data_IF_988613624201
#
_entry.id   IF_988613624201
#
_cell.length_a   1.000
_cell.length_b   1.000
_cell.length_c   1.000
_cell.angle_alpha   90.00
_cell.angle_beta   90.00
_cell.angle_gamma   90.00
#
_symmetry.space_group_name_H-M   'P 1'
#
loop_
_entity.id
_entity.type
_entity.pdbx_description
1 polymer ?
#
# COMPACT_ATOMS: atom_id res chain seq x y z
N UNK A 1 -28.20 -37.41 -6.07
CA UNK A 1 -28.35 -36.20 -5.97
C UNK A 1 -27.35 -35.50 -4.73
N UNK A 2 -26.71 -35.16 -5.52
CA UNK A 2 -25.47 -34.59 -4.46
C UNK A 2 -25.92 -32.78 -4.72
N UNK A 3 -26.06 -32.25 -3.58
CA UNK A 3 -26.41 -30.93 -3.17
C UNK A 3 -24.83 -30.19 -2.70
N UNK A 4 -24.15 -30.04 -3.98
CA UNK A 4 -22.88 -29.04 -3.55
C UNK A 4 -23.46 -27.82 -3.27
N UNK A 5 -23.68 -27.49 -1.87
CA UNK A 5 -23.41 -26.64 -1.23
C UNK A 5 -22.46 -25.54 -1.30
N UNK A 6 -22.36 -24.86 -2.56
CA UNK A 6 -21.50 -23.95 -2.40
C UNK A 6 -21.60 -22.67 -1.69
N UNK A 7 -21.48 -22.57 -0.28
CA UNK A 7 -21.23 -21.37 0.53
C UNK A 7 -20.40 -20.49 0.28
N UNK A 8 -20.98 -19.51 -0.42
CA UNK A 8 -20.50 -17.95 -1.62
C UNK A 8 -20.34 -17.62 0.29
N UNK A 9 -18.94 -17.44 0.82
CA UNK A 9 -18.39 -16.77 2.03
C UNK A 9 -19.02 -15.29 1.56
N UNK A 10 -19.81 -14.83 1.91
CA UNK A 10 -20.34 -13.18 1.68
C UNK A 10 -18.50 -12.48 2.14
N UNK A 11 -17.65 -12.10 1.34
CA UNK A 11 -16.41 -11.22 2.53
C UNK A 11 -17.06 -10.49 3.13
N UNK A 12 -16.46 -10.12 4.48
CA UNK A 12 -16.64 -9.49 5.56
C UNK A 12 -16.67 -7.91 4.90
N UNK A 13 -17.75 -7.30 5.75
CA UNK A 13 -17.26 -5.77 4.77
C UNK A 13 -15.87 -5.17 5.95
N UNK A 14 -15.48 -4.84 4.92
CA UNK A 14 -14.35 -3.82 5.59
C UNK A 14 -14.56 -2.70 5.34
N UNK A 15 -13.53 -1.99 6.52
CA UNK A 15 -13.56 -0.42 6.20
C UNK A 15 -14.20 0.34 4.71
N UNK A 16 -14.99 1.43 5.00
CA UNK A 16 -15.68 2.49 3.88
C UNK A 16 -14.46 2.91 3.14
N UNK A 17 -13.61 3.66 4.10
CA UNK A 17 -12.43 4.81 3.45
C UNK A 17 -11.29 3.93 4.39
N UNK A 18 -10.37 4.03 2.96
CA UNK A 18 -9.21 3.61 3.46
C UNK A 18 -8.13 4.60 3.10
N UNK A 19 -6.64 5.03 3.88
CA UNK A 19 -5.40 5.70 3.32
C UNK A 19 -5.11 4.86 2.53
N UNK A 20 -4.38 5.60 1.92
CA UNK A 20 -2.76 5.34 0.93
C UNK A 20 -1.45 5.86 1.50
N UNK A 21 -0.62 4.65 1.95
CA UNK A 21 0.10 5.71 3.28
C UNK A 21 1.54 6.40 2.66
N UNK A 22 1.26 6.66 1.28
CA UNK A 22 2.78 7.49 0.90
C UNK A 22 2.04 9.12 0.60
N UNK A 23 1.01 9.10 -0.01
CA UNK A 23 0.65 10.12 -0.23
C UNK A 23 -0.44 10.77 0.85
N UNK A 24 -1.27 9.69 1.39
CA UNK A 24 -2.63 10.20 2.24
C UNK A 24 -3.95 10.07 1.50
N UNK A 25 -3.54 9.36 0.33
CA UNK A 25 -5.15 9.86 -0.33
C UNK A 25 -6.16 8.57 0.12
N UNK A 26 -7.28 9.73 0.73
CA UNK A 26 -8.33 8.64 0.97
C UNK A 26 -9.31 8.61 -0.16
N UNK A 27 -9.65 6.78 0.13
CA UNK A 27 -10.28 6.46 -1.01
C UNK A 27 -11.54 5.32 -0.34
N UNK A 28 -12.22 5.26 -1.60
CA UNK A 28 -13.36 4.12 -1.14
C UNK A 28 -13.03 2.75 -1.51
N UNK A 29 -12.93 1.95 -0.64
CA UNK A 29 -12.17 0.83 -0.53
C UNK A 29 -13.43 -0.42 -1.50
N UNK A 30 -14.48 0.31 -2.02
CA UNK A 30 -15.56 -0.39 -2.90
C UNK A 30 -15.11 0.01 -4.23
N UNK A 31 -14.37 1.00 -4.58
CA UNK A 31 -13.95 1.82 -5.54
C UNK A 31 -12.79 1.51 -6.56
N UNK A 32 -12.14 1.20 -5.10
CA UNK A 32 -10.75 1.50 -5.45
C UNK A 32 -10.23 0.46 -5.41
N UNK A 33 -9.22 -0.64 -5.75
CA UNK A 33 -8.46 -1.69 -5.53
C UNK A 33 -7.45 -2.11 -5.75
N UNK A 34 -6.29 -1.98 -4.80
CA UNK A 34 -5.08 -2.42 -5.18
C UNK A 34 -5.44 -4.03 -4.58
N UNK A 35 -3.85 -4.27 -5.42
CA UNK A 35 -3.50 -6.02 -5.30
C UNK A 35 -3.14 -6.34 -3.19
N UNK A 36 -3.97 -7.52 -2.84
CA UNK A 36 -3.35 -7.91 -2.00
C UNK A 36 -1.82 -8.55 -1.78
N UNK A 37 -1.33 -8.45 -1.10
CA UNK A 37 -0.43 -8.55 -0.34
C UNK A 37 -0.15 -9.73 -0.07
N UNK A 38 0.48 -10.68 -0.47
CA UNK A 38 0.23 -12.53 -0.41
C UNK A 38 0.79 -12.88 0.78
N UNK A 39 -0.21 -13.55 0.93
CA UNK A 39 0.06 -13.94 2.66
C UNK A 39 1.89 -15.26 2.85
N UNK A 40 2.29 -15.57 1.66
CA UNK A 40 3.39 -16.03 1.44
C UNK A 40 4.62 -14.84 1.59
N UNK A 41 4.51 -13.74 1.70
CA UNK A 41 5.12 -12.35 1.39
C UNK A 41 5.39 -12.35 3.30
N UNK A 42 4.20 -12.03 3.50
CA UNK A 42 3.59 -11.95 4.97
C UNK A 42 4.47 -13.22 6.05
N UNK A 43 4.54 -13.94 5.63
CA UNK A 43 4.96 -15.25 6.65
C UNK A 43 6.50 -15.15 6.81
N UNK A 44 6.71 -14.13 6.19
CA UNK A 44 8.15 -13.89 6.59
C UNK A 44 8.80 -12.68 6.91
N UNK A 45 7.59 -11.83 7.42
CA UNK A 45 7.40 -10.38 8.14
C UNK A 45 6.92 -10.91 9.81
N UNK A 46 7.53 -11.20 10.62
CA UNK A 46 7.31 -11.50 12.18
C UNK A 46 6.54 -10.39 12.39
N UNK A 47 6.57 -8.97 11.96
CA UNK A 47 5.80 -7.79 12.65
C UNK A 47 4.78 -7.63 12.10
N UNK A 48 4.49 -8.01 10.94
CA UNK A 48 3.34 -8.15 9.84
C UNK A 48 2.15 -9.13 9.73
N UNK A 49 2.44 -10.31 11.20
CA UNK A 49 2.22 -11.58 10.87
C UNK A 49 0.58 -11.34 11.52
N UNK A 50 -0.50 -11.86 11.27
CA UNK A 50 -1.44 -12.32 11.88
C UNK A 50 -1.57 -12.56 13.82
N UNK A 51 -2.16 -12.61 14.54
CA UNK A 51 -2.29 -12.82 15.49
C UNK A 51 -3.64 -13.38 16.46
N UNK A 52 -3.70 -14.07 17.65
CA UNK A 52 -5.02 -14.29 18.05
C UNK A 52 -6.01 -13.29 18.35
N UNK A 53 -5.65 -11.81 18.24
CA UNK A 53 -6.27 -10.74 18.44
C UNK A 53 -6.74 -9.75 17.38
N UNK A 54 -5.83 -10.05 16.09
CA UNK A 54 -5.33 -9.10 14.92
C UNK A 54 -5.64 -10.02 14.27
N UNK A 55 -5.92 -9.86 13.21
CA UNK A 55 -6.04 -10.12 11.06
C UNK A 55 -5.92 -8.56 10.95
N UNK A 56 -4.89 -8.44 9.43
CA UNK A 56 -4.11 -7.92 8.77
C UNK A 56 -4.48 -8.33 7.71
N UNK A 57 -5.19 -6.67 6.65
CA UNK A 57 -5.27 -6.93 5.45
C UNK A 57 -4.62 -5.84 4.54
N UNK A 58 -3.27 -6.31 4.54
CA UNK A 58 -2.32 -5.07 3.28
C UNK A 58 -2.31 -5.69 2.40
N UNK A 59 -2.08 -4.26 1.26
CA UNK A 59 -2.02 -4.26 0.05
C UNK A 59 -0.97 -3.82 -0.45
N UNK A 60 -0.62 -4.33 -1.81
CA UNK A 60 0.80 -4.04 -2.55
C UNK A 60 0.45 -2.05 -2.69
N UNK A 61 0.92 -1.33 -2.57
CA UNK A 61 1.04 0.30 -3.10
C UNK A 61 1.95 0.62 -4.09
N UNK A 62 3.31 -0.20 -3.81
CA UNK A 62 4.32 -0.66 -4.85
C UNK A 62 5.28 -1.97 -4.73
N UNK A 63 6.36 -2.17 -5.70
CA UNK A 63 7.02 -3.05 -5.98
C UNK A 63 8.07 -3.10 -6.61
N UNK A 64 9.23 -3.48 -6.06
CA UNK A 64 10.72 -3.48 -6.73
C UNK A 64 11.25 -4.56 -6.72
N UNK A 65 11.47 -5.15 -8.04
CA UNK A 65 12.95 -6.09 -7.87
C UNK A 65 14.08 -5.56 -8.02
N UNK A 66 15.53 -6.28 -7.53
CA UNK A 66 17.04 -5.81 -7.56
C UNK A 66 17.53 -6.92 -8.49
N UNK A 67 18.32 -7.02 -9.00
CA UNK A 67 19.51 -7.74 -9.53
C UNK A 67 20.68 -8.64 -8.38
N UNK A 68 20.15 -8.53 -6.84
CA UNK A 68 20.43 -9.18 -5.98
C UNK A 68 19.33 -10.07 -5.10
N UNK A 69 18.24 -9.92 -6.42
CA UNK A 69 17.03 -10.78 -5.34
C UNK A 69 16.56 -10.38 -4.38
N UNK A 70 16.46 -9.27 -4.14
CA UNK A 70 15.93 -8.39 -3.14
C UNK A 70 14.22 -8.13 -4.15
N UNK A 71 13.54 -7.76 -3.42
CA UNK A 71 12.41 -7.74 -4.02
C UNK A 71 11.05 -6.55 -2.79
N UNK A 72 11.31 -5.73 -2.82
CA UNK A 72 10.96 -3.99 -2.35
C UNK A 72 9.31 -3.88 -1.97
N UNK A 73 9.21 -3.47 -1.17
CA UNK A 73 7.48 -3.52 -1.16
C UNK A 73 7.20 -2.42 -0.26
N UNK A 74 5.86 -1.53 -0.91
CA UNK A 74 5.27 -0.54 -0.12
C UNK A 74 4.27 -1.20 0.16
N UNK A 75 3.88 -1.23 1.42
CA UNK A 75 2.49 -1.88 2.19
C UNK A 75 1.55 -0.73 2.97
N UNK A 76 0.66 -1.20 3.07
CA UNK A 76 -0.19 -0.45 4.07
C UNK A 76 -1.99 -1.38 3.94
N UNK A 77 -2.75 -0.85 4.66
CA UNK A 77 -3.99 -1.89 4.97
C UNK A 77 -4.87 -0.99 6.42
N UNK A 78 -5.73 -2.09 6.47
CA UNK A 78 -6.21 -2.17 7.86
C UNK A 78 -6.17 -3.52 8.65
N UNK A 79 -6.27 -3.29 10.23
CA UNK A 79 -6.65 -4.64 10.92
C UNK A 79 -7.54 -4.75 11.38
N UNK A 80 -8.46 -5.90 11.36
CA UNK A 80 -9.64 -6.33 11.96
C UNK A 80 -9.21 -7.01 13.14
N UNK A 81 -10.05 -6.31 14.61
CA UNK A 81 -9.48 -6.48 15.99
C UNK A 81 -10.61 -8.31 15.81
N UNK A 82 -9.67 -8.71 16.47
CA UNK A 82 -11.07 -9.53 17.75
C UNK A 82 -11.75 -8.95 18.30
N UNK A 83 -12.81 -9.54 18.85
CA UNK A 83 -14.44 -8.92 19.52
C UNK A 83 -14.00 -8.24 20.90
N UNK A 84 -13.27 -7.48 20.71
CA UNK A 84 -13.04 -6.87 22.23
C UNK A 84 -13.76 -5.44 22.22
N UNK A 85 -14.18 -5.42 23.90
CA UNK A 85 -15.90 -4.15 24.15
C UNK A 85 -15.14 -2.95 23.78
N UNK A 86 -16.13 -2.17 23.29
CA UNK A 86 -15.33 -1.06 23.39
C UNK A 86 -14.42 0.10 22.06
N UNK A 87 -14.17 -1.01 21.59
CA UNK A 87 -13.29 -0.80 20.38
C UNK A 87 -13.90 -1.07 19.03
N UNK A 88 -13.67 -0.09 18.19
CA UNK A 88 -13.78 -0.34 16.50
C UNK A 88 -13.35 -1.89 15.97
N UNK A 89 -14.18 -2.42 15.51
CA UNK A 89 -13.69 -3.61 14.93
C UNK A 89 -12.86 -3.53 13.89
N UNK A 90 -12.76 -2.75 12.85
CA UNK A 90 -11.23 -1.94 11.48
C UNK A 90 -10.93 -1.05 12.41
N UNK A 91 -9.18 -1.15 12.90
CA UNK A 91 -8.13 -0.17 12.97
C UNK A 91 -7.81 -0.02 11.52
N UNK A 92 -7.85 1.26 10.96
CA UNK A 92 -7.10 1.54 9.75
C UNK A 92 -5.94 2.82 10.33
N UNK A 93 -4.74 2.53 9.14
CA UNK A 93 -3.97 3.51 9.35
C UNK A 93 -3.10 4.04 8.22
N UNK A 94 -2.97 5.24 8.41
CA UNK A 94 -2.17 5.90 7.44
C UNK A 94 -0.27 5.77 7.24
N UNK A 95 0.03 5.05 7.93
CA UNK A 95 1.96 4.81 8.09
C UNK A 95 2.42 3.74 6.98
N UNK A 96 1.48 2.98 6.81
CA UNK A 96 2.33 1.98 5.84
C UNK A 96 3.44 1.41 6.62
N UNK A 97 4.08 0.63 5.47
CA UNK A 97 5.41 -0.15 5.47
C UNK A 97 6.16 -0.02 4.21
N UNK A 98 7.51 0.63 4.42
CA UNK A 98 8.15 -0.55 3.32
C UNK A 98 9.34 -1.29 3.81
N UNK A 99 9.88 -2.49 3.12
CA UNK A 99 9.94 -3.56 3.58
C UNK A 99 10.67 -4.11 2.38
N UNK A 100 11.74 -4.91 2.43
CA UNK A 100 12.01 -6.22 1.21
C UNK A 100 12.45 -7.42 1.96
N UNK A 101 11.80 -8.52 1.05
CA UNK A 101 12.24 -9.66 1.13
C UNK A 101 13.86 -10.09 0.35
N UNK A 102 14.27 -10.92 1.37
CA UNK A 102 15.47 -11.64 0.30
C UNK A 102 15.50 -13.15 1.17
N UNK A 103 15.01 -14.06 0.39
CA UNK A 103 15.02 -15.43 0.35
C UNK A 103 13.86 -15.41 1.42
N UNK A 104 13.83 -16.05 2.57
CA UNK A 104 13.03 -15.83 3.55
C UNK A 104 12.97 -14.89 4.72
N UNK A 105 13.87 -14.21 4.59
CA UNK A 105 14.29 -12.96 5.54
C UNK A 105 13.39 -11.69 4.83
N UNK A 106 12.68 -10.93 5.64
CA UNK A 106 11.72 -9.69 5.84
C UNK A 106 12.25 -8.60 6.53
N UNK A 107 13.09 -7.77 5.87
CA UNK A 107 13.36 -6.43 6.70
C UNK A 107 12.62 -5.71 6.29
N UNK A 108 12.00 -4.69 7.45
CA UNK A 108 11.27 -3.81 7.97
C UNK A 108 12.60 -2.66 7.38
N UNK A 109 11.97 -1.56 6.61
CA UNK A 109 13.12 -0.46 6.59
C UNK A 109 12.24 0.61 7.35
N UNK A 110 11.35 1.24 6.86
CA UNK A 110 10.33 2.50 7.98
C UNK A 110 8.96 2.25 7.35
N UNK A 111 8.16 3.65 7.83
CA UNK A 111 7.01 4.21 7.33
C UNK A 111 7.07 4.51 5.87
N UNK A 112 6.06 4.18 5.13
CA UNK A 112 5.97 4.66 3.57
C UNK A 112 6.34 6.30 3.29
N UNK A 113 5.69 6.93 4.19
CA UNK A 113 6.35 8.57 3.88
C UNK A 113 7.32 8.87 4.32
N UNK A 114 7.54 8.11 5.27
CA UNK A 114 9.17 8.99 5.88
C UNK A 114 10.40 8.20 4.62
N UNK A 115 9.93 7.23 4.28
CA UNK A 115 11.24 7.24 3.60
C UNK A 115 11.29 7.83 2.30
N UNK A 116 10.18 8.67 2.08
CA UNK A 116 9.72 9.66 0.78
C UNK A 116 10.68 10.87 1.43
N UNK A 117 9.65 11.12 2.41
CA UNK A 117 10.26 12.53 3.18
C UNK A 117 11.53 12.96 3.43
N UNK A 118 12.29 12.00 4.48
CA UNK A 118 13.63 11.92 4.73
C UNK A 118 14.81 11.48 3.73
N UNK A 119 14.31 10.84 2.67
CA UNK A 119 15.32 10.51 2.03
C UNK A 119 16.63 9.49 2.07
N UNK A 120 16.25 8.71 3.50
CA UNK A 120 17.11 7.89 3.83
C UNK A 120 18.16 6.87 2.90
N UNK A 121 18.58 7.20 2.11
CA UNK A 121 19.47 6.50 1.16
C UNK A 121 20.63 5.71 1.87
N UNK A 122 20.70 4.52 2.05
CA UNK A 122 22.04 4.04 2.57
C UNK A 122 21.80 2.79 1.16
N UNK A 123 22.49 1.21 2.05
CA UNK A 123 22.96 0.26 1.46
C UNK A 123 21.68 -0.92 1.53
N UNK A 124 20.84 -0.33 2.66
CA UNK A 124 19.19 -1.31 2.53
C UNK A 124 18.23 -0.51 1.57
N UNK A 125 18.02 0.66 1.62
CA UNK A 125 17.17 1.47 0.38
C UNK A 125 17.74 2.18 -0.67
N UNK A 126 18.90 2.10 -1.44
CA UNK A 126 19.43 2.96 -2.35
C UNK A 126 18.67 3.91 -3.19
N UNK A 127 18.67 4.81 -3.80
CA UNK A 127 17.92 5.78 -4.07
C UNK A 127 17.32 5.13 -5.99
N UNK A 128 17.97 4.72 -6.34
CA UNK A 128 17.52 3.69 -7.30
C UNK A 128 16.37 2.81 -7.30
N UNK A 129 16.21 2.11 -5.80
CA UNK A 129 14.79 1.27 -5.80
C UNK A 129 13.59 2.54 -5.00
N UNK A 130 14.31 3.17 -4.80
CA UNK A 130 13.13 4.74 -4.24
C UNK A 130 12.54 4.95 -5.90
N UNK A 131 12.91 5.46 -6.62
CA UNK A 131 12.62 5.56 -8.14
C UNK A 131 11.59 4.61 -8.92
N UNK A 132 12.44 3.20 -8.49
CA UNK A 132 11.77 2.16 -8.78
C UNK A 132 10.23 2.05 -8.43
N UNK A 133 10.10 2.09 -6.88
CA UNK A 133 9.05 2.25 -6.37
C UNK A 133 8.18 3.56 -6.58
N UNK A 134 8.46 4.75 -6.73
CA UNK A 134 7.84 5.87 -7.33
C UNK A 134 7.37 5.47 -8.41
N UNK A 135 7.42 5.18 -9.62
CA UNK A 135 7.22 4.88 -10.69
C UNK A 135 6.24 3.51 -10.78
N UNK A 136 6.27 2.62 -9.68
CA UNK A 136 5.48 1.66 -9.62
C UNK A 136 4.11 1.99 -8.57
N UNK A 137 4.03 3.08 -7.78
CA UNK A 137 3.23 3.87 -7.04
C UNK A 137 2.15 4.05 -8.43
N UNK A 138 2.57 5.14 -9.65
CA UNK A 138 2.04 5.96 -9.90
C UNK A 138 0.73 5.08 -10.68
N UNK A 139 1.65 3.67 -11.44
CA UNK A 139 1.16 3.14 -12.25
C UNK A 139 -0.17 2.22 -11.67
N UNK A 140 0.22 2.05 -10.04
CA UNK A 140 -0.75 1.31 -9.33
C UNK A 140 -1.97 2.02 -9.01
N UNK A 141 -1.63 4.01 -8.98
CA UNK A 141 -2.53 4.44 -8.19
C UNK A 141 -3.89 4.18 -9.84
N UNK A 142 -3.15 4.53 -10.96
CA UNK A 142 -3.65 4.54 -12.48
C UNK A 142 -4.47 3.40 -13.10
N UNK A 143 -4.09 2.43 -12.39
CA UNK A 143 -5.09 1.15 -12.58
C UNK A 143 -5.62 0.97 -11.61
N UNK A 144 -5.61 1.24 -10.02
CA UNK A 144 -6.75 1.43 -8.81
C UNK A 144 -8.02 2.18 -9.31
N UNK A 145 -7.33 3.59 -9.42
CA UNK A 145 -8.87 4.62 -10.08
C UNK A 145 -9.31 4.23 -11.07
N UNK A 146 -8.85 3.55 -12.30
CA UNK A 146 -9.69 3.11 -12.97
C UNK A 146 -9.00 4.39 -14.57
N UNK A 147 -8.14 4.78 -14.60
CA UNK A 147 -7.40 5.47 -15.43
C UNK A 147 -6.79 6.79 -15.40
N UNK A 148 -5.80 7.29 -15.79
CA UNK A 148 -5.37 8.57 -15.83
C UNK A 148 -6.45 9.67 -15.40
N UNK A 149 -7.21 9.64 -16.11
CA UNK A 149 -7.95 10.98 -15.82
C UNK A 149 -8.80 10.90 -14.74
N UNK A 150 -8.89 9.62 -14.02
CA UNK A 150 -9.51 9.34 -12.60
C UNK A 150 -8.45 9.70 -11.39
N UNK A 151 -7.28 8.91 -11.81
CA UNK A 151 -6.35 9.82 -10.83
C UNK A 151 -6.44 11.20 -11.08
N UNK A 152 -5.86 11.99 -11.82
CA UNK A 152 -6.07 13.69 -11.83
C UNK A 152 -6.93 13.83 -11.00
N UNK A 153 -8.26 13.38 -11.38
CA UNK A 153 -9.40 14.09 -10.67
C UNK A 153 -9.14 13.87 -9.16
N UNK A 154 -8.76 12.57 -8.51
CA UNK A 154 -8.87 12.45 -6.95
C UNK A 154 -7.69 13.34 -6.20
N UNK A 155 -5.80 13.36 -7.09
CA UNK A 155 -5.13 13.74 -6.64
C UNK A 155 -5.29 15.37 -6.70
N UNK A 156 -6.29 16.14 -7.55
CA UNK A 156 -6.63 17.59 -7.31
C UNK A 156 -8.14 17.53 -6.72
N UNK A 157 -8.89 16.54 -6.09
CA UNK A 157 -9.77 16.96 -5.37
C UNK A 157 -9.49 16.64 -4.04
N UNK A 158 -8.44 15.92 -3.77
CA UNK A 158 -7.47 15.78 -2.44
C UNK A 158 -6.65 16.79 -1.71
N UNK A 159 -6.27 17.87 -3.18
CA UNK A 159 -5.09 18.90 -3.05
C UNK A 159 -3.54 18.61 -2.60
N UNK A 160 -3.82 17.55 -3.47
CA UNK A 160 -2.09 17.24 -3.31
C UNK A 160 -1.34 17.87 -3.58
N UNK A 161 -0.07 18.54 -2.67
CA UNK A 161 0.73 19.76 -3.61
C UNK A 161 1.61 19.19 -3.68
N UNK A 162 1.69 19.69 -5.24
CA UNK A 162 3.31 18.97 -5.78
C UNK A 162 4.47 19.59 -5.88
N UNK A 163 4.57 20.94 -5.10
CA UNK A 163 5.91 21.32 -4.44
C UNK A 163 6.18 21.01 -3.39
N UNK A 164 5.37 20.39 -2.95
CA UNK A 164 5.90 19.46 -1.75
C UNK A 164 6.22 17.85 -1.79
N UNK A 165 5.76 17.52 -2.80
CA UNK A 165 6.13 16.27 -3.20
C UNK A 165 8.03 15.86 -3.14
N UNK A 166 8.28 14.73 -2.45
CA UNK A 166 9.59 14.67 -3.06
C UNK A 166 9.81 14.15 -4.15
N UNK A 167 11.03 14.24 -5.14
CA UNK A 167 12.13 14.49 -5.99
C UNK A 167 11.18 12.94 -7.29
N UNK A 168 11.58 11.69 -6.56
CA UNK A 168 11.09 10.59 -6.89
C UNK A 168 9.55 10.46 -7.52
N UNK A 169 8.80 11.00 -6.12
CA UNK A 169 7.34 11.12 -6.77
C UNK A 169 6.94 12.24 -7.46
N UNK A 170 7.25 13.68 -7.68
CA UNK A 170 6.78 14.21 -8.27
C UNK A 170 7.32 13.63 -9.59
N UNK A 171 8.65 13.47 -10.02
CA UNK A 171 8.90 12.72 -11.99
C UNK A 171 8.00 11.64 -11.99
N UNK A 172 7.68 10.88 -11.11
CA UNK A 172 6.55 9.12 -11.06
C UNK A 172 5.03 9.91 -11.11
N UNK A 173 4.59 11.05 -10.88
CA UNK A 173 2.99 11.71 -10.68
C UNK A 173 2.93 12.70 -11.58
N UNK A 174 3.90 13.01 -12.28
CA UNK A 174 3.60 14.43 -13.26
C UNK A 174 2.95 14.77 -14.65
N UNK A 175 2.86 13.49 -14.58
CA UNK A 175 1.94 13.66 -15.90
C UNK A 175 0.40 13.48 -15.42
N UNK A 176 -0.04 13.39 -13.94
CA UNK A 176 -1.28 13.59 -13.96
C UNK A 176 -1.50 15.18 -12.94
N UNK A 177 -0.39 16.14 -12.81
CA UNK A 177 -0.29 17.27 -12.69
C UNK A 177 -0.42 18.12 -13.65
N UNK A 178 -1.22 18.04 -14.77
CA UNK A 178 -0.99 18.95 -15.80
C UNK A 178 -1.84 19.89 -15.56
N UNK A 179 -1.17 21.04 -15.75
CA UNK A 179 -1.86 22.70 -15.39
C UNK A 179 -3.04 22.79 -16.25
N UNK A 180 -4.02 23.01 -15.96
CA UNK A 180 -4.97 23.79 -17.18
C UNK A 180 -5.30 25.27 -16.30
#
# INVERSE_FOLDING_TARGET
MIISSSSLLAAEPGPRILSEPVLGLRYEAARVKFDVLPAQTLSHCETMQDTKYRRSISFIFAQADTPSGRTYYISGGYDIRSDERGYARFQTGNLGAVFFTEGKSCIYIDTARQVFEDRLFDEELPESVLKLLAADISRRFEKAFGGADRLRAELRKQHIDKSALPPELLAALKPYFTDQ
#
